data_IF_283992089267
#
_entry.id   IF_283992089267
#
_cell.length_a   1.000
_cell.length_b   1.000
_cell.length_c   1.000
_cell.angle_alpha   90.00
_cell.angle_beta   90.00
_cell.angle_gamma   90.00
#
_symmetry.space_group_name_H-M   'P 1'
#
loop_
_entity.id
_entity.type
_entity.pdbx_description
1 polymer ?
#
# COMPACT_ATOMS: atom_id res chain seq x y z
N UNK A 1 13.46 -9.69 -20.82
CA UNK A 1 11.89 -9.85 -20.87
C UNK A 1 11.76 -8.43 -21.32
N UNK A 2 11.68 -8.03 -22.70
CA UNK A 2 10.67 -6.60 -23.26
C UNK A 2 9.67 -7.13 -23.17
N UNK A 3 8.41 -6.64 -22.40
CA UNK A 3 7.33 -6.14 -22.39
C UNK A 3 6.78 -7.31 -21.48
N UNK A 4 6.97 -7.74 -20.22
CA UNK A 4 6.35 -8.84 -19.21
C UNK A 4 4.95 -7.48 -18.76
N UNK A 5 3.77 -8.46 -19.36
CA UNK A 5 2.68 -7.75 -19.01
C UNK A 5 1.56 -9.04 -18.22
N UNK A 6 0.66 -8.74 -17.55
CA UNK A 6 -0.08 -9.64 -16.90
C UNK A 6 -1.43 -9.72 -17.73
N UNK A 7 -1.32 -9.43 -18.91
CA UNK A 7 -2.55 -9.76 -19.54
C UNK A 7 -3.38 -11.14 -20.02
N UNK A 8 -2.54 -12.40 -19.75
CA UNK A 8 -3.08 -13.54 -18.89
C UNK A 8 -3.68 -14.03 -17.90
N UNK A 9 -3.69 -13.19 -16.64
CA UNK A 9 -4.22 -13.11 -15.55
C UNK A 9 -5.61 -12.44 -14.97
N UNK A 10 -6.29 -11.69 -16.37
CA UNK A 10 -7.60 -11.17 -15.78
C UNK A 10 -8.65 -11.59 -15.32
N UNK A 11 -8.74 -12.97 -15.53
CA UNK A 11 -9.57 -14.00 -15.05
C UNK A 11 -9.29 -15.29 -13.68
N UNK A 12 -8.10 -14.52 -13.31
CA UNK A 12 -7.26 -15.26 -12.09
C UNK A 12 -8.32 -14.25 -10.50
N UNK A 13 -8.93 -15.52 -9.75
CA UNK A 13 -10.15 -15.06 -8.87
C UNK A 13 -8.92 -15.65 -7.42
N UNK A 14 -7.91 -16.45 -7.50
CA UNK A 14 -7.46 -16.40 -6.06
C UNK A 14 -5.60 -16.75 -6.62
N UNK A 15 -5.16 -16.28 -5.69
CA UNK A 15 -3.62 -16.40 -5.47
C UNK A 15 -3.12 -17.40 -4.45
N UNK A 16 -2.11 -17.95 -4.05
CA UNK A 16 -1.68 -18.11 -2.94
C UNK A 16 -1.02 -17.38 -2.54
N UNK A 17 0.11 -16.51 -3.53
CA UNK A 17 0.89 -15.48 -3.21
C UNK A 17 1.07 -15.16 -4.24
N UNK A 18 1.37 -13.66 -4.50
CA UNK A 18 2.16 -12.87 -5.84
C UNK A 18 3.20 -11.81 -4.87
N UNK A 19 4.48 -12.39 -5.89
CA UNK A 19 5.83 -12.15 -5.53
C UNK A 19 6.17 -11.41 -6.62
N UNK A 20 6.68 -9.88 -6.88
CA UNK A 20 7.06 -9.14 -8.00
C UNK A 20 8.43 -8.13 -7.28
N UNK A 21 9.78 -8.79 -7.61
CA UNK A 21 10.83 -8.59 -6.67
C UNK A 21 10.94 -9.57 -5.32
N UNK A 22 12.08 -8.52 -4.60
CA UNK A 22 12.17 -9.13 -2.68
C UNK A 22 12.54 -8.39 -2.09
N UNK A 23 11.50 -8.92 -1.22
CA UNK A 23 11.63 -7.75 0.08
C UNK A 23 12.90 -7.97 1.26
N UNK A 24 13.65 -9.45 1.23
CA UNK A 24 14.98 -9.45 1.89
C UNK A 24 15.50 -9.86 0.80
N UNK A 25 16.19 -9.08 -0.81
CA UNK A 25 17.14 -8.99 -1.21
C UNK A 25 17.17 -7.28 -2.57
N UNK A 26 18.30 -6.81 -2.45
CA UNK A 26 18.06 -5.95 -3.70
C UNK A 26 17.49 -6.00 -5.10
N UNK A 27 16.99 -7.36 -5.40
CA UNK A 27 16.30 -7.44 -6.49
C UNK A 27 15.02 -6.41 -6.69
N UNK A 28 14.95 -5.86 -7.52
CA UNK A 28 13.88 -4.95 -7.88
C UNK A 28 13.63 -5.20 -9.93
N UNK A 29 11.99 -4.93 -9.44
CA UNK A 29 11.53 -5.09 -11.06
C UNK A 29 12.01 -4.16 -11.49
N UNK A 30 12.28 -4.27 -12.98
CA UNK A 30 12.87 -2.99 -13.45
C UNK A 30 12.11 -2.67 -14.90
N UNK A 31 11.06 -3.48 -15.04
CA UNK A 31 10.53 -3.51 -16.57
C UNK A 31 8.87 -3.51 -16.55
N UNK A 32 8.37 -4.40 -15.47
CA UNK A 32 6.75 -4.20 -15.51
C UNK A 32 6.57 -2.54 -15.03
N UNK A 33 5.79 -2.04 -15.49
CA UNK A 33 4.97 -0.87 -15.08
C UNK A 33 3.68 -0.98 -14.14
N UNK A 34 2.99 -1.43 -14.62
CA UNK A 34 1.57 -2.17 -13.90
C UNK A 34 1.27 -3.12 -13.74
N UNK A 35 0.54 -3.62 -12.48
CA UNK A 35 -0.09 -4.99 -12.23
C UNK A 35 -1.55 -4.48 -12.15
N UNK A 36 -1.88 -5.23 -12.88
CA UNK A 36 -3.18 -5.05 -13.23
C UNK A 36 -3.89 -6.49 -12.76
N UNK A 37 -4.49 -6.64 -11.65
CA UNK A 37 -5.35 -7.88 -11.04
C UNK A 37 -6.79 -8.10 -11.16
N UNK A 38 -7.90 -7.50 -12.21
CA UNK A 38 -9.15 -7.09 -12.19
C UNK A 38 -10.31 -8.34 -11.57
N UNK A 39 -9.95 -9.28 -11.30
CA UNK A 39 -10.35 -10.55 -11.09
C UNK A 39 -10.24 -11.17 -9.84
N UNK A 40 -9.14 -10.85 -9.72
CA UNK A 40 -8.51 -11.36 -8.21
C UNK A 40 -9.41 -10.80 -7.07
N UNK A 41 -9.93 -11.98 -6.17
CA UNK A 41 -10.59 -11.48 -4.70
C UNK A 41 -9.99 -12.26 -3.56
N UNK A 42 -8.70 -12.65 -3.53
CA UNK A 42 -8.15 -12.98 -2.40
C UNK A 42 -6.97 -13.65 -2.54
N UNK A 43 -5.98 -13.04 -1.75
CA UNK A 43 -4.88 -13.79 -1.27
C UNK A 43 -4.58 -14.45 -0.13
N UNK A 44 -4.11 -16.00 -0.50
CA UNK A 44 -3.72 -16.69 0.56
C UNK A 44 -3.21 -16.28 1.62
N UNK A 45 -1.40 -15.72 1.42
CA UNK A 45 -0.39 -15.23 2.02
C UNK A 45 -0.05 -14.29 1.68
N UNK A 46 1.37 -13.90 0.55
CA UNK A 46 1.58 -12.23 0.70
C UNK A 46 1.29 -12.39 -0.82
N UNK A 47 0.90 -10.48 -0.86
CA UNK A 47 0.51 -10.12 -2.00
C UNK A 47 2.41 -8.97 -2.04
N UNK A 48 3.37 -8.83 -2.98
CA UNK A 48 4.59 -8.65 -2.68
C UNK A 48 5.05 -7.59 -4.21
N UNK A 49 5.09 -6.46 -3.95
CA UNK A 49 5.98 -5.53 -5.28
C UNK A 49 7.20 -4.78 -4.67
N UNK A 50 8.21 -5.52 -5.19
CA UNK A 50 9.29 -5.18 -5.07
C UNK A 50 10.00 -3.87 -6.19
N UNK A 51 9.84 -2.65 -6.54
CA UNK A 51 10.09 -2.06 -7.88
C UNK A 51 10.40 -0.87 -7.64
N UNK A 52 11.48 -0.39 -8.84
CA UNK A 52 11.98 0.68 -9.07
C UNK A 52 11.12 1.22 -10.11
N UNK A 53 10.15 1.01 -10.88
CA UNK A 53 9.53 1.24 -12.16
C UNK A 53 7.97 1.15 -12.41
N UNK A 54 7.52 0.52 -11.28
CA UNK A 54 6.12 0.04 -11.20
C UNK A 54 5.02 2.11 -10.52
N UNK A 55 4.59 2.07 -11.67
CA UNK A 55 3.35 2.96 -11.52
C UNK A 55 2.28 2.94 -11.02
N UNK A 56 1.49 1.41 -11.48
CA UNK A 56 0.17 1.42 -11.05
C UNK A 56 0.53 0.28 -10.76
N UNK A 57 -0.40 -0.43 -9.45
CA UNK A 57 -1.05 -1.44 -8.67
C UNK A 57 -2.53 -1.18 -8.52
N UNK A 58 -3.43 -2.35 -9.25
CA UNK A 58 -4.62 -2.86 -9.52
C UNK A 58 -4.97 -3.71 -8.90
N UNK A 59 -5.83 -4.37 -7.71
CA UNK A 59 -6.22 -5.28 -7.16
C UNK A 59 -7.82 -5.16 -6.75
N UNK A 60 -9.00 -4.72 -7.54
CA UNK A 60 -9.91 -4.09 -7.32
C UNK A 60 -11.10 -4.51 -5.86
N UNK A 61 -11.00 -5.93 -6.19
CA UNK A 61 -11.76 -6.77 -6.20
C UNK A 61 -11.50 -7.29 -4.67
N UNK A 62 -9.98 -7.54 -4.21
CA UNK A 62 -9.45 -8.19 -3.43
C UNK A 62 -9.78 -8.04 -2.01
N UNK A 63 -10.48 -8.64 -1.69
CA UNK A 63 -10.97 -8.30 -0.51
C UNK A 63 -9.80 -8.70 1.33
N UNK A 64 -9.89 -9.80 1.26
CA UNK A 64 -8.38 -10.15 1.87
C UNK A 64 -6.89 -10.75 1.49
N UNK A 65 -5.95 -9.98 2.03
CA UNK A 65 -4.71 -10.72 2.04
C UNK A 65 -4.11 -11.21 3.29
N UNK A 66 -3.55 -12.77 3.21
CA UNK A 66 -3.61 -13.46 4.75
C UNK A 66 -2.24 -13.08 5.09
N UNK A 67 -1.12 -12.55 4.73
CA UNK A 67 -0.14 -12.07 5.76
C UNK A 67 0.35 -10.50 5.05
N UNK A 68 1.26 -10.87 4.18
CA UNK A 68 1.62 -9.26 3.83
C UNK A 68 1.06 -8.54 2.49
N UNK A 69 0.85 -7.23 2.73
CA UNK A 69 0.46 -6.43 1.91
C UNK A 69 1.58 -5.46 1.62
N UNK A 70 2.70 -5.68 0.95
CA UNK A 70 4.08 -4.91 0.19
C UNK A 70 3.99 -4.52 -1.08
N UNK A 71 3.93 -3.01 -1.28
CA UNK A 71 3.96 -2.45 -1.94
C UNK A 71 5.14 -1.41 -2.01
N UNK A 72 6.23 -1.49 -2.33
CA UNK A 72 7.70 -0.59 -3.08
C UNK A 72 7.68 -0.06 -3.85
N UNK A 73 7.73 0.95 -4.63
CA UNK A 73 7.63 1.51 -6.05
C UNK A 73 8.14 3.08 -5.73
N UNK A 74 9.95 3.23 -6.64
CA UNK A 74 10.48 4.55 -6.84
C UNK A 74 9.42 5.16 -7.82
N UNK A 75 8.61 4.75 -8.38
CA UNK A 75 7.75 5.11 -9.50
C UNK A 75 6.22 4.88 -9.31
N UNK A 76 5.69 4.80 -8.20
CA UNK A 76 4.20 5.01 -7.32
C UNK A 76 3.53 6.03 -7.88
N UNK A 77 2.68 5.83 -8.66
CA UNK A 77 1.58 7.26 -8.88
C UNK A 77 0.00 6.89 -8.17
N UNK A 78 -0.10 5.29 -8.67
CA UNK A 78 -1.71 4.92 -8.27
C UNK A 78 -1.59 3.37 -7.89
N UNK A 79 -2.32 2.88 -6.54
CA UNK A 79 -2.76 2.34 -5.86
C UNK A 79 -4.26 1.93 -5.24
N UNK A 80 -4.80 1.15 -6.13
CA UNK A 80 -6.55 0.88 -6.09
C UNK A 80 -6.21 -0.71 -5.15
N UNK A 81 -6.59 -0.74 -4.50
CA UNK A 81 -6.72 -1.81 -3.61
C UNK A 81 -7.58 -1.69 -2.51
N UNK A 82 -9.01 -0.78 -2.90
CA UNK A 82 -9.82 -0.34 -2.09
C UNK A 82 -11.41 -0.83 -1.25
N UNK A 83 -10.88 -2.18 -1.84
CA UNK A 83 -11.77 -3.53 -1.76
C UNK A 83 -10.95 -4.35 -0.42
N UNK A 84 -9.87 -4.02 0.10
CA UNK A 84 -9.14 -4.92 0.91
C UNK A 84 -9.52 -4.72 2.65
N UNK A 85 -10.38 -5.47 2.93
CA UNK A 85 -10.88 -5.28 4.06
C UNK A 85 -9.95 -5.80 5.53
N UNK A 86 -8.80 -6.44 4.80
CA UNK A 86 -8.46 -7.14 6.14
C UNK A 86 -6.96 -7.40 5.76
N UNK A 87 -5.67 -7.48 6.20
CA UNK A 87 -4.68 -7.78 6.12
C UNK A 87 -4.31 -8.90 7.25
N UNK A 88 -3.65 -9.57 7.18
CA UNK A 88 -3.52 -10.99 8.23
C UNK A 88 -1.77 -10.54 8.90
N UNK A 89 -1.17 -9.83 8.30
CA UNK A 89 0.03 -9.26 8.77
C UNK A 89 0.11 -8.19 8.48
N UNK A 90 1.20 -7.63 7.60
CA UNK A 90 2.10 -6.18 7.50
C UNK A 90 1.17 -5.54 6.55
N UNK A 91 1.21 -4.34 6.45
CA UNK A 91 0.65 -3.53 5.03
C UNK A 91 1.53 -1.98 5.24
N UNK A 92 2.30 -2.63 4.55
CA UNK A 92 3.56 -1.47 3.83
C UNK A 92 3.75 -1.19 2.48
N UNK A 93 3.30 0.56 2.64
CA UNK A 93 3.49 0.95 1.04
C UNK A 93 4.75 1.91 1.72
N UNK A 94 5.68 1.82 0.52
CA UNK A 94 6.48 2.95 0.30
C UNK A 94 7.15 3.14 -0.88
N UNK A 95 7.30 4.51 -0.96
CA UNK A 95 7.76 5.58 -1.82
C UNK A 95 9.28 5.53 -1.88
N UNK A 96 9.53 6.37 -2.87
CA UNK A 96 11.19 7.12 -2.45
C UNK A 96 11.40 8.61 -2.40
N UNK A 97 12.29 8.89 -1.48
CA UNK A 97 13.23 10.30 -1.20
C UNK A 97 13.47 11.09 -2.48
N UNK A 98 13.64 10.21 -3.16
CA UNK A 98 14.05 10.93 -4.64
C UNK A 98 13.28 10.54 -5.75
N UNK A 99 11.57 11.05 -5.08
CA UNK A 99 10.52 10.52 -5.85
C UNK A 99 10.87 11.23 -7.29
N UNK A 100 11.05 10.87 -8.78
CA UNK A 100 10.66 11.04 -9.97
C UNK A 100 9.63 12.68 -9.98
N UNK A 101 9.90 13.01 -10.80
CA UNK A 101 8.86 14.93 -10.85
C UNK A 101 7.59 14.40 -11.38
N UNK A 102 7.43 13.34 -12.19
CA UNK A 102 6.03 12.82 -12.98
C UNK A 102 5.81 11.93 -11.77
N UNK A 103 5.98 11.48 -10.63
CA UNK A 103 5.77 10.40 -9.74
C UNK A 103 4.78 11.46 -8.91
N UNK A 104 3.36 11.77 -8.91
CA UNK A 104 2.83 12.99 -8.66
C UNK A 104 1.14 11.54 -7.86
N UNK A 105 2.02 10.21 -6.43
CA UNK A 105 0.65 9.90 -5.76
C UNK A 105 -0.04 11.10 -4.52
N UNK A 106 -1.02 11.78 -5.37
CA UNK A 106 -1.52 12.63 -4.20
C UNK A 106 -2.86 12.07 -3.15
N UNK A 107 -2.64 10.78 -2.94
CA UNK A 107 -3.59 10.43 -1.62
C UNK A 107 -3.04 8.88 -2.06
N UNK A 108 -3.58 8.08 -0.72
CA UNK A 108 -3.58 6.66 -0.63
C UNK A 108 -4.48 6.52 0.64
N UNK A 109 -5.68 5.29 -0.21
CA UNK A 109 -6.46 5.23 0.00
C UNK A 109 -6.64 3.91 -0.17
N UNK A 110 -7.79 3.34 1.15
CA UNK A 110 -7.57 2.01 1.85
C UNK A 110 -8.94 2.37 2.56
N UNK A 111 -10.56 2.59 1.64
CA UNK A 111 -11.49 3.01 2.05
C UNK A 111 -12.60 1.76 2.73
N UNK A 112 -11.74 0.46 2.58
CA UNK A 112 -12.77 -0.61 3.52
C UNK A 112 -11.88 -1.30 4.14
N UNK A 113 -10.79 -0.83 4.41
CA UNK A 113 -9.89 -1.52 5.27
C UNK A 113 -10.09 -1.02 6.93
N UNK A 114 -10.38 -2.87 7.66
CA UNK A 114 -10.73 -2.51 9.07
C UNK A 114 -9.59 -2.95 9.78
N UNK A 115 -8.25 -3.84 9.40
CA UNK A 115 -7.83 -4.66 10.04
C UNK A 115 -6.41 -4.80 9.34
N UNK A 116 -5.22 -4.62 10.28
CA UNK A 116 -3.78 -4.95 10.37
C UNK A 116 -3.38 -5.65 11.00
N UNK A 117 -3.38 -6.96 11.04
CA UNK A 117 -2.96 -7.48 11.76
C UNK A 117 -1.47 -7.57 12.98
N UNK A 118 -0.33 -6.87 12.15
CA UNK A 118 0.50 -6.15 12.73
C UNK A 118 0.90 -4.78 12.39
N UNK A 119 2.11 -4.67 11.38
CA UNK A 119 2.18 -3.01 11.18
C UNK A 119 1.63 -2.71 9.98
N UNK A 120 1.41 -1.54 10.31
CA UNK A 120 0.97 -0.66 8.93
C UNK A 120 2.19 0.44 8.94
N UNK A 121 2.66 0.81 7.22
CA UNK A 121 3.71 1.83 7.34
C UNK A 121 3.48 2.30 6.48
N UNK A 122 3.12 3.45 5.49
CA UNK A 122 3.64 4.62 4.47
C UNK A 122 4.11 5.30 5.23
N UNK A 123 5.52 5.63 3.64
CA UNK A 123 6.91 6.32 4.40
C UNK A 123 6.97 6.29 2.89
N UNK A 124 7.70 7.39 2.67
CA UNK A 124 8.60 8.60 1.38
C UNK A 124 7.91 8.30 0.21
N UNK A 125 6.85 9.13 0.53
CA UNK A 125 5.93 9.74 -0.41
C UNK A 125 6.24 11.45 -0.26
N UNK A 126 7.04 12.31 -0.66
CA UNK A 126 7.35 13.59 -0.89
C UNK A 126 6.20 14.51 -1.20
N UNK A 127 5.26 14.34 -1.82
CA UNK A 127 4.39 15.01 -2.37
C UNK A 127 2.93 14.48 -2.20
N UNK A 128 2.97 13.61 -1.42
CA UNK A 128 1.53 12.80 -0.85
C UNK A 128 1.14 13.62 -0.03
N UNK A 129 -0.21 14.68 -0.34
CA UNK A 129 -0.96 15.24 0.16
C UNK A 129 -2.61 14.32 1.32
N UNK A 130 -2.64 13.25 1.27
CA UNK A 130 -3.78 12.35 2.06
C UNK A 130 -3.42 11.44 2.11
N UNK A 131 -3.73 10.59 3.32
CA UNK A 131 -4.05 8.95 3.69
C UNK A 131 -5.25 9.18 4.09
N UNK A 132 -5.98 7.95 3.56
CA UNK A 132 -7.04 7.87 4.19
C UNK A 132 -8.07 6.70 4.57
N UNK A 133 -8.10 5.72 5.38
CA UNK A 133 -8.21 4.54 6.31
C UNK A 133 -9.25 4.76 6.54
N UNK A 134 -10.98 5.26 6.41
CA UNK A 134 -12.05 5.77 6.87
C UNK A 134 -12.70 4.81 7.83
N UNK A 135 -12.50 3.23 7.50
CA UNK A 135 -13.35 2.27 7.86
C UNK A 135 -12.12 1.23 9.13
N UNK A 136 -11.03 1.67 9.17
CA UNK A 136 -10.02 1.34 9.54
C UNK A 136 -9.87 1.00 11.27
N UNK A 137 -10.30 -0.05 12.21
CA UNK A 137 -10.99 -0.52 13.54
C UNK A 137 -9.89 -0.41 13.86
N UNK A 138 -8.43 -1.66 13.59
CA UNK A 138 -7.80 -1.76 14.49
C UNK A 138 -5.99 -2.17 13.52
N UNK A 139 -5.08 -1.90 13.89
CA UNK A 139 -3.70 -2.09 13.76
C UNK A 139 -3.12 -2.59 15.26
N UNK A 140 -2.55 -4.09 15.20
CA UNK A 140 -2.60 -4.96 16.21
C UNK A 140 -0.93 -4.37 16.71
N UNK A 141 0.33 -3.70 15.89
CA UNK A 141 1.24 -3.45 16.14
C UNK A 141 1.12 -2.20 16.21
N UNK A 142 2.34 -0.96 15.59
CA UNK A 142 2.55 -0.15 15.37
C UNK A 142 2.11 0.73 13.79
N UNK A 143 1.26 2.00 13.51
CA UNK A 143 0.76 2.58 12.77
C UNK A 143 1.76 3.83 12.66
N UNK A 144 2.55 3.89 11.15
CA UNK A 144 3.92 4.37 10.91
C UNK A 144 4.14 5.31 9.58
N UNK A 145 3.65 6.77 9.63
CA UNK A 145 3.69 7.57 8.67
C UNK A 145 4.92 8.44 8.99
N UNK A 146 5.69 8.02 8.15
CA UNK A 146 7.14 8.78 7.94
C UNK A 146 7.22 9.54 6.27
N UNK A 147 8.24 10.61 6.62
CA UNK A 147 8.70 10.71 5.23
C UNK A 147 7.97 11.89 3.96
N UNK A 148 6.85 11.75 4.80
CA UNK A 148 6.08 12.57 3.91
C UNK A 148 5.98 14.00 4.14
N UNK A 149 6.67 15.61 2.94
CA UNK A 149 6.97 16.68 3.20
C UNK A 149 5.81 17.20 3.22
N UNK A 150 5.12 16.70 2.40
CA UNK A 150 3.22 17.54 2.33
C UNK A 150 2.08 17.02 2.55
N UNK A 151 2.39 16.04 3.33
CA UNK A 151 1.05 15.58 3.75
C UNK A 151 0.36 16.25 4.75
N UNK A 152 -1.02 16.60 4.44
CA UNK A 152 -1.89 17.63 5.19
C UNK A 152 -3.51 16.83 5.92
N UNK A 153 -3.29 15.50 5.71
CA UNK A 153 -4.45 14.90 6.22
C UNK A 153 -4.12 13.53 6.34
N UNK A 154 -4.43 12.98 7.60
CA UNK A 154 -4.68 11.54 8.15
C UNK A 154 -5.77 11.12 8.68
N UNK A 155 -6.67 10.70 7.85
CA UNK A 155 -7.65 9.88 8.42
C UNK A 155 -7.92 8.55 8.85
N UNK A 156 -8.23 8.02 10.16
CA UNK A 156 -8.79 6.96 10.65
C UNK A 156 -9.66 6.86 11.74
N UNK A 157 -10.74 7.18 11.04
CA UNK A 157 -11.58 7.83 11.73
C UNK A 157 -12.58 6.78 12.63
N UNK A 158 -12.71 5.48 12.59
CA UNK A 158 -13.18 4.24 13.05
C UNK A 158 -12.05 3.78 14.22
N UNK A 159 -10.78 4.40 13.83
CA UNK A 159 -9.80 3.14 14.82
C UNK A 159 -10.00 3.42 15.88
N UNK A 160 -9.72 2.81 17.23
CA UNK A 160 -10.31 2.40 18.31
C UNK A 160 -9.06 1.84 18.73
N UNK A 161 -7.75 1.53 17.98
CA UNK A 161 -7.24 0.51 18.82
C UNK A 161 -5.64 0.09 18.01
N UNK A 162 -4.87 0.63 18.23
CA UNK A 162 -3.29 0.42 17.65
C UNK A 162 -2.07 0.03 18.92
N UNK A 163 -1.12 -1.08 18.33
CA UNK A 163 -0.11 -0.87 19.41
C UNK A 163 0.62 0.01 19.63
N UNK A 164 0.73 0.82 18.54
CA UNK A 164 1.54 2.23 18.86
C UNK A 164 1.11 3.09 17.61
N UNK A 165 1.32 4.52 17.63
CA UNK A 165 1.52 5.32 16.72
C UNK A 165 2.82 6.50 16.07
N UNK A 166 3.19 5.97 14.99
CA UNK A 166 4.37 7.18 15.25
C UNK A 166 4.29 7.95 13.50
N UNK A 167 4.15 9.30 13.87
CA UNK A 167 3.75 10.03 12.91
C UNK A 167 5.48 11.06 12.78
N UNK A 168 6.38 10.76 11.73
CA UNK A 168 7.72 11.37 11.52
C UNK A 168 8.08 12.37 10.43
N UNK A 169 8.89 13.33 10.70
CA UNK A 169 9.00 13.93 9.30
C UNK A 169 7.84 14.56 8.45
N UNK A 170 6.94 15.09 8.87
CA UNK A 170 5.98 14.75 8.32
C UNK A 170 5.24 16.63 8.77
N UNK A 171 4.87 17.32 7.68
CA UNK A 171 4.83 18.75 8.05
C UNK A 171 3.36 18.79 9.03
N UNK A 172 3.07 20.12 9.37
CA UNK A 172 1.47 20.08 10.14
C UNK A 172 0.75 19.71 9.68
N UNK A 173 0.32 18.39 10.05
CA UNK A 173 -0.99 17.96 9.96
C UNK A 173 -2.24 17.85 10.04
N UNK A 174 -3.37 17.61 10.01
CA UNK A 174 -4.80 17.15 10.29
C UNK A 174 -4.68 15.75 10.53
N UNK A 175 -5.02 15.50 11.53
CA UNK A 175 -4.90 13.93 12.50
C UNK A 175 -6.44 13.72 12.89
N UNK A 176 -7.22 12.96 12.01
CA UNK A 176 -8.41 12.77 11.92
C UNK A 176 -8.62 11.45 12.69
N UNK A 177 -8.95 11.08 14.44
CA UNK A 177 -9.16 9.69 14.88
C UNK A 177 -10.22 10.07 15.61
N UNK A 178 -10.61 8.80 16.37
CA UNK A 178 -12.41 8.94 16.62
C UNK A 178 -11.77 9.46 18.27
N UNK A 179 -12.97 10.58 18.67
CA UNK A 179 -13.07 10.54 20.47
C UNK A 179 -13.78 9.30 20.73
#
# INVERSE_FOLDING_TARGET
YKGADLSGLDNLEQLGSFKLGSIISTSKNTTLKTVNLPSLLGVVSDFVINSSVIEKVSIPKVTTIGEDLYVTSDALLDLDANAVESIGSSLIVKGSVIQKESATTEAIVFSALKRVGNELTIQYFPKLQGIYLPALESVAGTASFTDMALIGSIAMTELYSAGGLTIKNCKEISLSLIH
#
